data_IF_158606224030
#
_entry.id   IF_158606224030
#
_cell.length_a   1.000
_cell.length_b   1.000
_cell.length_c   1.000
_cell.angle_alpha   90.00
_cell.angle_beta   90.00
_cell.angle_gamma   90.00
#
_symmetry.space_group_name_H-M   'P 1'
#
loop_
_entity.id
_entity.type
_entity.pdbx_description
1 polymer ?
#
# COMPACT_ATOMS: atom_id res chain seq x y z
N UNK A 1 -60.42 5.80 44.74
CA UNK A 1 -61.41 4.45 44.58
C UNK A 1 -60.32 3.45 44.14
N UNK A 2 -60.73 2.13 44.13
CA UNK A 2 -60.29 0.60 43.60
C UNK A 2 -61.36 0.21 43.67
N UNK A 3 -61.25 -1.29 42.95
CA UNK A 3 -60.14 -1.50 41.77
C UNK A 3 -61.05 -2.08 40.66
N UNK A 4 -60.23 -2.90 39.70
CA UNK A 4 -61.20 -4.12 39.06
C UNK A 4 -61.16 -3.86 36.89
N UNK A 5 -61.15 -4.48 36.40
CA UNK A 5 -60.95 -5.66 36.18
C UNK A 5 -60.59 -6.42 34.58
N UNK A 6 -60.14 -7.33 34.54
CA UNK A 6 -59.36 -8.45 32.97
C UNK A 6 -59.65 -9.63 33.55
N UNK A 7 -59.46 -10.12 32.37
CA UNK A 7 -60.19 -10.03 30.82
C UNK A 7 -60.98 -11.05 30.34
N UNK A 8 -61.01 -12.14 28.46
CA UNK A 8 -60.41 -12.61 28.08
C UNK A 8 -59.96 -12.46 26.84
N UNK A 9 -59.03 -13.12 26.43
CA UNK A 9 -58.88 -12.95 25.03
C UNK A 9 -59.29 -14.55 24.29
N UNK A 10 -59.71 -14.08 22.60
CA UNK A 10 -60.17 -15.33 21.83
C UNK A 10 -59.86 -15.25 20.67
N UNK A 11 -59.53 -15.90 19.59
CA UNK A 11 -58.80 -16.18 18.45
C UNK A 11 -59.58 -16.17 17.13
N UNK A 12 -58.82 -16.09 15.93
CA UNK A 12 -59.02 -16.28 14.58
C UNK A 12 -60.44 -16.49 13.78
N UNK A 13 -60.21 -15.84 12.51
CA UNK A 13 -60.58 -16.42 11.44
C UNK A 13 -60.26 -15.36 10.54
N UNK A 14 -60.55 -15.67 8.80
CA UNK A 14 -59.28 -14.80 7.72
C UNK A 14 -60.24 -13.99 6.88
N UNK A 15 -59.91 -12.46 6.12
CA UNK A 15 -60.24 -11.77 5.40
C UNK A 15 -60.12 -12.07 4.56
N UNK A 16 -61.00 -12.32 3.61
CA UNK A 16 -60.89 -13.05 2.12
C UNK A 16 -61.29 -11.53 1.27
N UNK A 17 -60.31 -11.76 0.36
CA UNK A 17 -60.02 -10.29 -0.88
C UNK A 17 -60.56 -10.70 -1.78
N UNK A 18 -61.98 -10.68 -2.66
CA UNK A 18 -62.33 -11.06 -3.67
C UNK A 18 -62.08 -10.02 -5.04
N UNK A 19 -60.48 -10.00 -5.49
CA UNK A 19 -59.97 -9.55 -6.96
C UNK A 19 -58.92 -11.05 -6.87
N UNK A 20 -59.35 -11.51 -8.35
CA UNK A 20 -58.52 -12.04 -9.06
C UNK A 20 -59.08 -12.28 -10.62
N UNK A 21 -57.63 -11.76 -11.31
CA UNK A 21 -58.06 -12.18 -12.58
C UNK A 21 -56.68 -12.42 -13.14
N UNK A 22 -56.90 -13.69 -14.01
CA UNK A 22 -55.80 -14.47 -14.54
C UNK A 22 -55.10 -13.72 -16.40
N UNK A 23 -54.27 -13.17 -15.95
CA UNK A 23 -53.78 -12.96 -17.41
C UNK A 23 -52.70 -11.91 -17.38
N UNK A 24 -51.31 -11.89 -17.93
CA UNK A 24 -50.38 -10.69 -18.47
C UNK A 24 -49.37 -9.87 -17.24
N UNK A 25 -48.49 -10.18 -16.47
CA UNK A 25 -47.55 -9.57 -16.05
C UNK A 25 -46.88 -9.14 -17.10
N UNK A 26 -47.00 -7.84 -17.19
CA UNK A 26 -45.55 -6.47 -18.06
C UNK A 26 -44.61 -6.18 -17.00
N UNK A 27 -43.57 -6.84 -17.92
CA UNK A 27 -41.77 -6.62 -17.61
C UNK A 27 -41.56 -5.48 -17.14
N UNK A 28 -41.45 -4.84 -15.83
CA UNK A 28 -40.83 -3.76 -15.54
C UNK A 28 -39.49 -3.38 -15.57
N UNK A 29 -39.41 -2.38 -16.67
CA UNK A 29 -37.98 -2.65 -17.72
C UNK A 29 -36.80 -1.77 -16.60
N UNK A 30 -36.88 -1.78 -15.07
CA UNK A 30 -35.91 -1.28 -14.79
C UNK A 30 -35.01 -2.32 -13.79
N UNK A 31 -35.17 -3.17 -13.82
CA UNK A 31 -34.48 -4.46 -13.01
C UNK A 31 -32.87 -4.94 -14.18
N UNK A 32 -32.48 -3.81 -13.37
CA UNK A 32 -30.74 -4.11 -14.17
C UNK A 32 -30.11 -5.10 -13.09
N UNK A 33 -29.22 -6.28 -13.86
CA UNK A 33 -28.57 -6.93 -13.14
C UNK A 33 -27.70 -6.82 -12.46
N UNK A 34 -28.33 -6.66 -10.92
CA UNK A 34 -27.36 -6.40 -9.72
C UNK A 34 -25.72 -7.50 -9.93
N UNK A 35 -24.63 -6.62 -10.51
CA UNK A 35 -23.64 -7.96 -10.47
C UNK A 35 -22.92 -7.50 -8.99
N UNK A 36 -23.55 -8.35 -8.03
CA UNK A 36 -23.07 -9.00 -6.77
C UNK A 36 -21.90 -9.68 -7.15
N UNK A 37 -20.19 -8.43 -7.38
CA UNK A 37 -19.00 -8.83 -7.66
C UNK A 37 -19.28 -9.67 -5.73
N UNK A 38 -18.38 -10.77 -5.55
CA UNK A 38 -18.14 -10.93 -4.20
C UNK A 38 -16.79 -10.00 -3.90
N UNK A 39 -16.92 -9.54 -2.79
CA UNK A 39 -16.03 -8.55 -3.12
C UNK A 39 -14.98 -9.48 -1.73
N UNK A 40 -14.16 -9.98 -1.82
CA UNK A 40 -13.04 -11.32 -1.07
C UNK A 40 -12.50 -10.08 -0.04
N UNK A 41 -12.10 -9.28 -0.04
CA UNK A 41 -11.66 -8.16 0.53
C UNK A 41 -12.22 -7.86 2.23
N UNK A 42 -13.87 -8.44 1.91
CA UNK A 42 -14.22 -7.75 3.24
C UNK A 42 -14.19 -8.34 5.09
N UNK A 43 -13.70 -9.15 4.97
CA UNK A 43 -13.21 -10.23 5.63
C UNK A 43 -11.86 -10.88 5.87
N UNK A 44 -10.80 -9.64 6.51
CA UNK A 44 -10.06 -10.31 6.70
C UNK A 44 -9.72 -11.06 8.18
N UNK A 45 -9.01 -12.24 8.53
CA UNK A 45 -9.96 -12.62 10.17
C UNK A 45 -8.36 -11.56 11.10
N UNK A 46 -8.94 -11.07 12.65
CA UNK A 46 -8.20 -10.31 12.95
C UNK A 46 -7.37 -11.02 14.00
N UNK A 47 -5.99 -10.56 13.74
CA UNK A 47 -5.05 -11.56 15.01
C UNK A 47 -5.47 -11.18 16.30
N UNK A 48 -5.32 -12.33 16.99
CA UNK A 48 -5.34 -12.69 18.71
C UNK A 48 -6.82 -13.05 18.75
N UNK A 49 -8.03 -12.40 17.52
CA UNK A 49 -9.10 -12.70 17.80
C UNK A 49 -9.08 -13.79 18.30
N UNK A 50 -10.54 -14.88 19.36
CA UNK A 50 -10.77 -15.87 19.32
C UNK A 50 -11.53 -16.56 18.59
N UNK A 51 -10.76 -17.81 17.69
CA UNK A 51 -11.97 -17.99 16.46
C UNK A 51 -13.33 -19.01 17.21
N UNK A 52 -13.98 -18.57 16.88
CA UNK A 52 -15.25 -19.08 16.98
C UNK A 52 -15.48 -20.65 16.08
N UNK A 53 -15.00 -21.55 17.27
CA UNK A 53 -15.20 -23.20 16.77
C UNK A 53 -16.22 -23.06 16.33
N UNK A 54 -16.64 -23.60 14.87
CA UNK A 54 -18.22 -23.70 14.02
C UNK A 54 -18.74 -25.36 14.79
N UNK A 55 -19.35 -25.18 14.63
CA UNK A 55 -20.45 -27.06 14.84
C UNK A 55 -19.75 -27.77 13.75
N UNK A 56 -20.03 -29.04 14.21
CA UNK A 56 -19.65 -30.12 13.31
C UNK A 56 -20.72 -29.62 11.98
N UNK A 57 -20.49 -29.55 10.66
CA UNK A 57 -21.13 -29.56 9.53
C UNK A 57 -21.58 -30.74 9.47
N UNK A 58 -22.90 -30.23 8.21
CA UNK A 58 -23.79 -31.63 7.98
C UNK A 58 -23.26 -32.02 6.70
N UNK A 59 -23.28 -33.54 6.76
CA UNK A 59 -22.45 -34.02 4.98
C UNK A 59 -23.33 -33.64 4.09
N UNK A 60 -22.92 -32.65 3.13
CA UNK A 60 -23.83 -32.32 1.53
C UNK A 60 -23.12 -33.80 1.02
N UNK A 61 -24.13 -34.39 -0.21
CA UNK A 61 -24.34 -35.19 -0.82
C UNK A 61 -23.48 -35.13 -2.06
N UNK A 62 -22.86 -36.32 -2.80
CA UNK A 62 -22.29 -35.73 -4.24
C UNK A 62 -22.74 -35.17 -5.50
N UNK A 63 -22.31 -34.41 -5.98
CA UNK A 63 -22.91 -34.47 -7.61
C UNK A 63 -22.16 -33.19 -8.44
N UNK A 64 -22.12 -32.95 -9.99
CA UNK A 64 -21.91 -34.60 -10.41
C UNK A 64 -21.84 -33.60 -11.66
N UNK A 65 -19.98 -34.00 -12.36
CA UNK A 65 -19.67 -33.69 -13.58
C UNK A 65 -19.77 -31.71 -13.78
N UNK A 66 -18.76 -31.80 -15.50
CA UNK A 66 -18.46 -30.28 -16.23
C UNK A 66 -17.66 -29.53 -16.06
N UNK A 67 -16.80 -30.46 -16.79
CA UNK A 67 -15.25 -30.12 -17.01
C UNK A 67 -15.10 -28.45 -18.23
N UNK A 68 -15.00 -27.50 -17.72
CA UNK A 68 -14.65 -26.43 -18.83
C UNK A 68 -13.17 -25.63 -17.97
N UNK A 69 -11.98 -25.87 -19.16
CA UNK A 69 -11.14 -25.43 -18.54
C UNK A 69 -10.99 -23.81 -18.98
N UNK A 70 -10.98 -23.02 -17.90
CA UNK A 70 -11.00 -21.44 -18.64
C UNK A 70 -9.33 -21.57 -18.46
N UNK A 71 -9.08 -21.43 -19.42
CA UNK A 71 -7.29 -20.70 -19.95
C UNK A 71 -7.48 -19.51 -19.93
N UNK A 72 -7.04 -18.98 -19.13
CA UNK A 72 -6.98 -17.90 -18.77
C UNK A 72 -5.19 -16.82 -19.14
N UNK A 73 -5.53 -16.21 -20.68
CA UNK A 73 -4.23 -15.79 -20.92
C UNK A 73 -4.14 -14.48 -20.16
N UNK A 74 -3.08 -14.12 -19.49
CA UNK A 74 -2.28 -13.02 -18.79
C UNK A 74 -1.24 -12.33 -20.41
N UNK A 75 -1.41 -11.36 -20.24
CA UNK A 75 -0.67 -10.58 -21.13
C UNK A 75 0.12 -9.44 -20.56
N UNK A 76 0.85 -9.96 -19.80
CA UNK A 76 1.89 -9.09 -19.47
C UNK A 76 2.63 -8.48 -20.02
N UNK A 77 2.45 -7.12 -20.78
CA UNK A 77 3.36 -5.65 -21.51
C UNK A 77 3.93 -4.78 -20.51
N UNK A 78 5.12 -5.96 -20.55
CA UNK A 78 6.68 -4.81 -19.50
C UNK A 78 7.13 -4.05 -20.97
N UNK A 79 6.91 -2.94 -21.10
CA UNK A 79 8.00 -2.62 -21.93
C UNK A 79 8.92 -2.11 -21.31
N UNK A 80 10.22 -2.58 -20.93
CA UNK A 80 11.39 -2.33 -20.50
C UNK A 80 12.42 -1.24 -21.21
N UNK A 81 12.63 -0.20 -20.70
CA UNK A 81 13.32 1.18 -21.58
C UNK A 81 14.64 0.99 -21.11
N UNK A 82 15.76 0.63 -21.17
CA UNK A 82 17.04 0.58 -21.03
C UNK A 82 17.98 1.93 -21.64
N UNK A 83 17.94 2.95 -20.94
CA UNK A 83 18.56 4.43 -21.59
C UNK A 83 20.01 4.37 -20.89
N UNK A 84 20.82 3.62 -21.51
CA UNK A 84 22.28 3.91 -20.95
C UNK A 84 23.23 4.95 -21.44
N UNK A 85 22.93 5.87 -21.06
CA UNK A 85 23.92 7.19 -21.73
C UNK A 85 25.16 6.99 -20.90
N UNK A 86 26.30 6.71 -22.05
CA UNK A 86 27.58 6.45 -22.04
C UNK A 86 28.51 7.66 -22.35
N UNK A 87 28.36 8.51 -21.89
CA UNK A 87 29.06 9.98 -21.73
C UNK A 87 30.57 9.51 -21.84
N UNK A 88 31.20 8.60 -22.70
CA UNK A 88 32.82 8.63 -22.66
C UNK A 88 33.59 9.97 -23.26
N UNK A 89 33.92 10.48 -22.24
CA UNK A 89 35.21 11.85 -22.36
C UNK A 89 36.65 11.22 -23.14
N UNK A 90 36.51 11.35 -23.82
CA UNK A 90 37.72 10.95 -24.60
C UNK A 90 39.06 12.41 -24.65
N UNK A 91 39.74 12.17 -23.52
CA UNK A 91 41.21 13.14 -23.79
C UNK A 91 41.92 12.56 -24.02
N UNK A 92 42.70 13.08 -25.24
CA UNK A 92 43.80 12.65 -25.83
C UNK A 92 43.79 13.82 -27.03
N UNK A 93 44.78 14.83 -27.14
CA UNK A 93 46.19 14.76 -26.76
C UNK A 93 47.44 14.74 -27.95
N UNK A 94 47.47 15.96 -28.11
CA UNK A 94 48.80 16.04 -28.96
C UNK A 94 48.96 17.12 -30.15
N UNK A 95 49.33 18.02 -30.51
CA UNK A 95 49.61 18.91 -31.31
C UNK A 95 50.44 20.01 -31.12
N UNK A 96 51.39 20.56 -31.61
CA UNK A 96 52.00 21.99 -31.43
C UNK A 96 52.06 22.77 -32.80
N UNK A 97 52.01 24.07 -32.45
CA UNK A 97 53.08 25.03 -32.77
C UNK A 97 53.19 26.18 -31.92
N UNK A 98 53.85 26.85 -32.30
CA UNK A 98 53.99 28.29 -31.47
C UNK A 98 54.35 29.62 -33.00
N UNK A 99 53.91 30.69 -32.35
CA UNK A 99 54.68 31.92 -32.53
C UNK A 99 53.82 33.23 -32.70
N UNK A 100 54.00 34.30 -32.40
CA UNK A 100 54.01 35.59 -32.41
C UNK A 100 53.32 36.73 -32.87
N UNK A 101 53.14 38.01 -32.40
CA UNK A 101 53.08 39.46 -32.69
C UNK A 101 51.08 39.48 -33.08
N UNK A 102 50.71 40.54 -32.72
CA UNK A 102 51.21 41.82 -32.23
C UNK A 102 50.65 43.14 -33.04
N UNK A 103 50.26 43.73 -31.72
CA UNK A 103 49.57 45.66 -31.80
C UNK A 103 48.83 45.98 -31.04
N UNK A 104 49.48 47.40 -30.87
CA UNK A 104 48.53 48.10 -29.40
C UNK A 104 48.18 49.16 -30.37
N UNK A 105 46.87 49.73 -29.71
CA UNK A 105 46.76 51.15 -29.28
C UNK A 105 45.35 51.63 -28.56
N UNK A 106 45.43 52.25 -27.74
CA UNK A 106 45.08 53.41 -27.12
C UNK A 106 43.76 54.40 -27.92
N UNK A 107 42.66 54.20 -27.50
CA UNK A 107 42.54 55.01 -25.97
C UNK A 107 40.95 55.37 -25.77
N UNK A 108 40.08 55.88 -24.79
CA UNK A 108 40.60 56.94 -23.41
C UNK A 108 39.55 56.62 -22.34
N UNK A 109 39.65 58.03 -21.27
CA UNK A 109 39.41 58.43 -20.38
C UNK A 109 37.46 57.41 -20.06
N UNK A 110 37.27 57.44 -18.52
CA UNK A 110 36.55 57.54 -17.64
C UNK A 110 36.14 59.14 -17.48
N UNK A 111 34.83 59.72 -16.73
CA UNK A 111 34.25 59.02 -15.53
C UNK A 111 32.85 59.12 -15.58
N UNK A 112 32.00 58.38 -14.65
CA UNK A 112 30.80 58.08 -13.59
C UNK A 112 30.38 59.70 -13.24
N UNK A 113 29.45 60.17 -12.44
CA UNK A 113 28.77 59.37 -11.14
C UNK A 113 26.86 59.32 -11.51
N UNK A 114 26.19 58.39 -10.47
CA UNK A 114 25.19 58.97 -9.69
C UNK A 114 23.33 58.95 -10.40
N UNK A 115 23.20 58.10 -10.24
CA UNK A 115 21.43 57.31 -9.14
C UNK A 115 20.33 58.34 -9.58
N UNK A 116 19.31 57.56 -9.26
CA UNK A 116 18.14 57.98 -8.73
C UNK A 116 17.28 56.47 -8.93
N UNK A 117 16.10 56.89 -8.19
CA UNK A 117 15.11 55.08 -7.47
C UNK A 117 13.90 55.23 -8.07
N UNK A 118 13.68 54.04 -8.39
CA UNK A 118 12.28 53.76 -8.23
C UNK A 118 10.82 53.96 -8.86
N UNK A 119 10.80 53.01 -9.51
CA UNK A 119 9.12 52.84 -9.82
C UNK A 119 8.84 51.06 -10.22
N UNK A 120 7.81 50.46 -9.16
CA UNK A 120 7.48 49.63 -9.50
C UNK A 120 6.25 49.60 -10.50
N UNK A 121 5.31 48.88 -11.63
CA UNK A 121 4.15 47.96 -11.13
C UNK A 121 4.60 46.34 -12.28
N UNK A 122 3.12 46.21 -10.89
CA UNK A 122 2.80 44.69 -11.26
C UNK A 122 1.79 44.30 -12.69
N UNK A 123 2.58 43.51 -13.52
CA UNK A 123 1.14 42.94 -14.61
C UNK A 123 1.71 41.39 -15.04
N UNK A 124 0.70 40.87 -15.52
CA UNK A 124 1.00 39.19 -15.83
C UNK A 124 1.77 39.61 -17.16
N UNK A 125 2.42 38.24 -17.69
CA UNK A 125 2.03 37.50 -18.46
C UNK A 125 2.98 36.35 -19.06
N UNK A 126 2.62 34.63 -19.57
CA UNK A 126 3.08 34.28 -20.07
C UNK A 126 4.14 33.35 -20.25
N UNK A 127 4.25 32.36 -20.25
CA UNK A 127 5.21 31.33 -20.09
C UNK A 127 6.15 30.93 -21.53
N UNK A 128 7.41 30.85 -21.50
CA UNK A 128 7.77 29.12 -22.06
C UNK A 128 9.29 29.08 -21.60
N UNK A 129 9.90 27.83 -21.74
CA UNK A 129 9.10 26.61 -21.62
C UNK A 129 9.99 25.54 -21.95
N UNK A 130 10.59 23.96 -21.34
CA UNK A 130 10.44 22.83 -21.55
C UNK A 130 10.36 21.81 -21.02
N UNK A 131 9.47 20.77 -21.91
CA UNK A 131 8.03 19.78 -21.42
C UNK A 131 9.49 18.52 -20.62
N UNK A 132 9.07 17.95 -19.82
CA UNK A 132 9.14 16.25 -20.05
C UNK A 132 7.94 15.31 -19.22
N UNK A 133 7.16 15.01 -20.41
CA UNK A 133 6.94 13.53 -19.95
C UNK A 133 5.42 14.21 -19.07
N UNK A 134 4.25 14.33 -19.71
CA UNK A 134 2.92 14.23 -19.19
C UNK A 134 2.76 12.68 -19.12
N UNK A 135 2.10 12.22 -17.36
CA UNK A 135 1.63 10.82 -17.28
C UNK A 135 0.24 11.74 -16.94
N UNK A 136 -0.91 11.30 -17.45
CA UNK A 136 -2.16 11.69 -17.14
C UNK A 136 -3.16 11.02 -16.27
N UNK A 137 -2.66 10.59 -15.00
CA UNK A 137 -2.83 10.50 -13.42
C UNK A 137 -2.73 11.01 -12.91
N UNK A 138 -3.47 12.14 -12.43
CA UNK A 138 -2.84 13.43 -11.54
C UNK A 138 -2.46 12.87 -10.58
N UNK A 139 -0.93 13.42 -10.09
CA UNK A 139 -0.74 13.76 -8.50
C UNK A 139 -0.26 15.28 -8.85
N UNK A 140 -0.20 16.01 -7.51
CA UNK A 140 0.58 17.14 -6.85
C UNK A 140 1.77 16.15 -6.89
N UNK A 141 3.06 16.80 -7.11
CA UNK A 141 4.29 16.21 -7.10
C UNK A 141 4.63 16.46 -5.90
N UNK A 142 3.96 15.95 -4.59
CA UNK A 142 4.28 15.89 -3.28
C UNK A 142 5.86 15.61 -3.11
N UNK A 143 6.44 16.69 -2.18
CA UNK A 143 8.31 16.80 -2.33
C UNK A 143 7.98 15.79 -0.39
N UNK A 144 9.23 15.07 -1.06
CA UNK A 144 9.59 14.45 0.44
C UNK A 144 9.97 15.14 1.65
N UNK A 145 9.07 14.47 2.75
CA UNK A 145 9.69 15.46 4.10
C UNK A 145 10.75 14.88 4.70
N UNK A 146 11.53 14.32 4.09
CA UNK A 146 12.94 14.33 4.32
C UNK A 146 13.94 14.29 3.32
N UNK A 147 14.90 15.39 3.16
CA UNK A 147 15.72 15.33 1.92
C UNK A 147 16.39 14.28 1.22
N UNK A 148 16.49 14.00 0.22
CA UNK A 148 16.82 13.34 -0.64
C UNK A 148 15.88 11.41 -0.61
N UNK A 149 14.90 11.59 -0.18
CA UNK A 149 14.51 10.28 0.22
C UNK A 149 13.30 10.45 -1.14
N UNK A 150 12.64 9.13 -1.10
CA UNK A 150 11.27 9.32 -2.27
C UNK A 150 9.98 9.14 -1.74
N UNK A 151 9.07 9.12 -1.96
CA UNK A 151 7.76 9.77 -1.61
C UNK A 151 6.80 8.46 -2.30
N UNK A 152 6.35 7.53 -1.39
CA UNK A 152 5.34 6.54 -1.64
C UNK A 152 3.47 7.27 -1.47
N UNK A 153 2.93 7.04 -2.28
CA UNK A 153 1.61 7.22 -2.23
C UNK A 153 0.65 6.21 -2.22
N UNK A 154 -0.66 6.00 -1.87
CA UNK A 154 -1.71 5.28 -1.72
C UNK A 154 -2.38 5.89 -1.86
N UNK A 155 -3.14 6.26 -3.18
CA UNK A 155 -4.11 7.86 -3.52
C UNK A 155 -5.55 6.29 -2.63
N UNK A 156 -5.82 4.65 -3.04
CA UNK A 156 -6.62 4.20 -2.24
C UNK A 156 -7.29 4.70 -0.76
N UNK A 157 -6.03 4.62 -0.30
CA UNK A 157 -6.00 5.00 1.55
C UNK A 157 -6.12 6.40 1.93
N UNK A 158 -5.54 7.36 1.13
CA UNK A 158 -5.55 8.57 1.35
C UNK A 158 -4.66 8.96 2.45
N UNK A 159 -3.01 8.47 1.66
CA UNK A 159 -2.04 8.25 2.91
C UNK A 159 -0.71 8.31 2.39
N UNK A 160 0.59 9.25 2.01
CA UNK A 160 1.60 8.82 1.94
C UNK A 160 2.96 8.61 3.01
N UNK A 161 4.04 9.00 2.80
CA UNK A 161 4.97 8.44 3.23
C UNK A 161 6.15 8.27 2.78
N UNK A 162 7.48 8.34 3.27
CA UNK A 162 8.99 8.51 2.30
C UNK A 162 10.03 7.62 2.52
N UNK A 163 10.38 7.13 1.89
CA UNK A 163 11.54 5.96 2.15
C UNK A 163 13.04 6.38 1.63
N UNK A 164 14.26 5.85 2.38
CA UNK A 164 15.16 5.70 1.42
C UNK A 164 15.53 5.47 0.24
N UNK A 165 16.82 6.39 -0.19
CA UNK A 165 16.91 6.68 -1.92
C UNK A 165 17.30 4.93 -2.49
N UNK A 166 17.45 4.17 -1.63
CA UNK A 166 17.78 2.94 -1.72
C UNK A 166 16.61 2.17 -1.84
N UNK A 167 15.53 2.56 -2.09
CA UNK A 167 14.43 1.54 -1.29
C UNK A 167 13.59 2.14 -3.32
N UNK A 168 13.06 0.49 -3.68
CA UNK A 168 12.14 0.90 -4.51
C UNK A 168 11.03 1.16 -4.56
N UNK A 169 10.26 2.39 -5.43
CA UNK A 169 8.89 2.51 -4.87
C UNK A 169 7.79 2.10 -5.87
N UNK A 170 7.08 0.99 -5.65
CA UNK A 170 6.38 0.55 -6.51
C UNK A 170 4.90 1.38 -7.16
N UNK A 171 4.32 0.78 -8.03
CA UNK A 171 3.40 1.52 -8.65
C UNK A 171 2.51 1.54 -7.77
N UNK A 172 1.29 2.92 -7.53
CA UNK A 172 0.40 2.89 -6.67
C UNK A 172 -0.76 2.01 -6.60
N UNK A 173 -1.14 1.27 -7.29
CA UNK A 173 -1.89 0.42 -7.47
C UNK A 173 -1.30 -1.72 -7.64
N UNK A 174 -0.04 -1.35 -6.91
CA UNK A 174 0.58 -2.85 -6.84
C UNK A 174 0.04 -2.99 -5.47
N UNK A 175 -0.46 -3.88 -5.07
CA UNK A 175 -0.73 -4.57 -3.77
C UNK A 175 0.06 -5.98 -3.39
N UNK A 176 0.68 -6.37 -2.42
CA UNK A 176 1.45 -7.54 -2.16
C UNK A 176 0.83 -7.90 -0.59
N UNK A 177 1.35 -8.52 -0.69
CA UNK A 177 0.69 -9.56 0.71
C UNK A 177 1.25 -11.03 0.88
N UNK A 178 0.59 -11.60 1.77
CA UNK A 178 0.65 -13.20 1.83
C UNK A 178 -0.95 -14.14 2.06
N UNK A 179 -0.53 -15.14 1.62
CA UNK A 179 -1.62 -16.38 1.09
C UNK A 179 -1.30 -17.12 2.74
N UNK A 180 -2.33 -17.99 3.04
CA UNK A 180 -2.57 -19.23 3.66
C UNK A 180 -1.88 -20.38 3.09
N UNK A 181 -0.63 -20.89 2.96
CA UNK A 181 -0.26 -22.14 2.69
C UNK A 181 -0.73 -23.28 2.67
N UNK A 182 -1.67 -23.39 3.23
CA UNK A 182 -2.56 -24.79 3.71
C UNK A 182 -3.47 -24.29 2.67
N UNK A 183 -4.49 -23.15 2.21
CA UNK A 183 -5.69 -22.92 1.80
C UNK A 183 -5.86 -21.87 1.05
N UNK A 184 -4.62 -20.95 0.71
CA UNK A 184 -4.78 -20.01 -0.64
C UNK A 184 -5.98 -19.30 -0.59
N UNK A 185 -5.55 -19.05 0.82
CA UNK A 185 -6.51 -17.73 1.44
C UNK A 185 -5.93 -16.09 2.09
N UNK A 186 -5.94 -15.45 1.31
CA UNK A 186 -5.10 -13.67 1.67
C UNK A 186 -5.60 -13.49 3.12
N UNK A 187 -3.89 -13.67 4.15
CA UNK A 187 -3.51 -13.22 5.27
C UNK A 187 -3.98 -11.41 5.41
N UNK A 188 -2.97 -11.31 4.81
CA UNK A 188 -2.85 -9.79 5.23
C UNK A 188 -2.62 -8.98 3.39
N UNK A 189 -2.92 -8.25 3.24
CA UNK A 189 -2.07 -7.35 1.71
C UNK A 189 -2.67 -5.82 2.14
N UNK A 190 -1.85 -5.30 1.47
CA UNK A 190 -1.53 -3.92 1.22
C UNK A 190 -1.25 -3.01 0.05
N UNK A 191 -1.64 -2.21 -0.45
CA UNK A 191 -0.68 -1.02 -1.30
C UNK A 191 -0.12 -0.09 -1.30
N UNK A 192 -0.11 0.66 -2.44
CA UNK A 192 1.44 1.98 -1.96
C UNK A 192 2.23 1.41 -1.75
N UNK A 193 3.47 1.04 -2.43
CA UNK A 193 4.50 -0.09 -1.55
C UNK A 193 5.59 0.42 -1.51
N UNK A 194 6.52 0.67 -1.00
CA UNK A 194 8.55 0.51 -1.05
C UNK A 194 8.87 -0.69 -0.63
N UNK A 195 9.61 -1.29 -1.32
CA UNK A 195 10.24 -2.52 -1.26
C UNK A 195 12.20 -2.34 -0.90
N UNK A 196 12.30 -2.82 -0.32
CA UNK A 196 14.14 -2.77 0.01
C UNK A 196 14.36 -4.36 -0.47
N UNK A 197 15.62 -3.76 -1.35
CA UNK A 197 16.73 -5.06 -1.66
C UNK A 197 15.23 -5.81 -2.40
N UNK A 198 14.88 -5.80 -3.46
CA UNK A 198 13.57 -6.47 -4.35
C UNK A 198 14.47 -7.98 -4.76
N UNK A 199 15.36 -8.21 -4.64
CA UNK A 199 16.44 -9.08 -4.88
C UNK A 199 17.47 -9.53 -3.96
N UNK A 200 16.71 -9.51 -2.86
CA UNK A 200 17.86 -9.93 -1.66
C UNK A 200 17.99 -11.57 -1.71
N UNK A 201 17.10 -12.46 -1.56
CA UNK A 201 17.42 -13.55 -1.44
C UNK A 201 16.61 -14.21 -2.94
N UNK A 202 17.30 -14.98 -4.33
CA UNK A 202 16.75 -15.91 -5.32
C UNK A 202 16.77 -17.14 -5.01
N UNK A 203 15.30 -17.69 -5.30
CA UNK A 203 15.04 -18.95 -4.86
C UNK A 203 15.04 -19.43 -6.33
N UNK A 204 16.43 -20.77 -6.63
CA UNK A 204 16.02 -21.35 -7.32
C UNK A 204 14.88 -22.08 -7.67
N UNK A 205 14.39 -22.05 -9.45
CA UNK A 205 13.05 -22.76 -9.59
C UNK A 205 13.39 -23.76 -9.24
N UNK A 206 11.72 -24.05 -8.56
CA UNK A 206 11.18 -26.02 -8.80
C UNK A 206 11.60 -26.46 -10.20
N UNK A 207 11.54 -27.66 -10.76
CA UNK A 207 11.80 -28.07 -11.81
C UNK A 207 11.18 -27.86 -13.10
N UNK A 208 11.30 -26.49 -13.75
CA UNK A 208 10.57 -25.78 -14.77
C UNK A 208 10.12 -24.76 -14.57
N UNK A 209 10.46 -23.72 -13.01
CA UNK A 209 9.19 -22.96 -12.75
C UNK A 209 10.81 -21.36 -13.10
N UNK A 210 10.36 -20.32 -12.32
CA UNK A 210 10.80 -19.24 -13.06
C UNK A 210 11.55 -18.55 -11.54
N UNK A 211 12.86 -18.05 -11.12
CA UNK A 211 13.36 -17.80 -10.56
C UNK A 211 12.38 -16.40 -9.77
N UNK A 212 12.24 -17.48 -8.03
CA UNK A 212 11.57 -16.25 -7.21
C UNK A 212 12.35 -15.20 -6.41
N UNK A 213 12.06 -14.32 -6.25
CA UNK A 213 12.88 -13.60 -5.82
C UNK A 213 12.52 -12.70 -4.54
N UNK A 214 12.89 -13.06 -3.32
CA UNK A 214 11.94 -12.26 -1.97
C UNK A 214 12.57 -11.09 -1.46
N UNK A 215 11.88 -10.20 -1.52
CA UNK A 215 12.74 -8.30 -0.96
C UNK A 215 12.81 -8.75 0.62
N UNK A 216 14.06 -7.40 1.06
CA UNK A 216 14.46 -8.13 2.38
C UNK A 216 13.38 -7.12 3.51
N UNK A 217 12.77 -6.58 2.98
CA UNK A 217 11.38 -5.80 3.43
C UNK A 217 10.35 -5.39 2.46
N UNK A 218 9.41 -4.50 3.08
CA UNK A 218 8.35 -3.94 2.42
C UNK A 218 8.12 -2.83 3.57
N UNK A 219 7.12 -1.99 3.06
CA UNK A 219 6.23 -1.32 3.34
C UNK A 219 5.19 -0.52 2.94
N UNK A 220 4.18 -0.09 3.36
CA UNK A 220 2.76 0.28 2.52
C UNK A 220 1.87 0.01 3.33
N UNK A 221 0.05 0.29 2.82
CA UNK A 221 -0.78 1.07 3.87
C UNK A 221 -1.87 0.03 3.33
N UNK A 222 -3.08 -0.61 3.91
CA UNK A 222 -4.17 -0.83 3.87
C UNK A 222 -5.53 -0.64 4.54
N UNK A 223 -6.14 -0.89 4.14
CA UNK A 223 -7.57 -0.81 5.49
C UNK A 223 -7.82 -1.47 5.92
N UNK A 224 -8.24 -0.68 7.44
CA UNK A 224 -8.09 -1.81 8.65
C UNK A 224 -10.39 -1.50 9.14
N UNK A 225 -10.74 -1.95 7.80
CA UNK A 225 -12.23 -2.29 8.10
C UNK A 225 -12.91 -3.15 9.51
N UNK A 226 -14.04 -2.35 10.16
CA UNK A 226 -14.45 -3.38 11.49
C UNK A 226 -14.06 -2.70 12.52
N UNK A 227 -12.79 -2.31 11.98
CA UNK A 227 -11.38 -1.97 13.30
C UNK A 227 -12.58 -0.80 14.31
N UNK A 228 -12.28 -0.88 15.83
CA UNK A 228 -12.91 0.39 16.34
C UNK A 228 -12.58 1.43 17.39
N UNK A 229 -10.99 1.26 16.82
CA UNK A 229 -9.87 1.99 17.31
C UNK A 229 -8.57 1.99 16.92
N UNK A 230 -7.48 2.79 17.56
CA UNK A 230 -6.48 2.76 16.66
C UNK A 230 -5.32 1.35 16.95
N UNK A 231 -5.71 0.92 18.17
CA UNK A 231 -5.27 0.19 19.27
C UNK A 231 -5.16 -1.49 18.25
N UNK A 232 -6.58 -1.79 18.24
CA UNK A 232 -7.03 -3.08 17.80
C UNK A 232 -6.99 -3.10 16.25
N UNK A 233 -6.85 -1.82 15.02
CA UNK A 233 -5.75 -2.30 14.44
C UNK A 233 -4.38 -2.06 14.18
N UNK A 234 -3.41 -1.46 15.44
CA UNK A 234 -2.33 -2.05 15.23
C UNK A 234 -1.65 -3.67 15.70
N UNK A 235 -2.61 -3.86 16.83
CA UNK A 235 -2.52 -5.50 17.69
C UNK A 235 -3.04 -6.37 16.46
N UNK A 236 -4.11 -6.29 15.71
CA UNK A 236 -4.55 -7.46 15.10
C UNK A 236 -4.03 -7.14 13.91
N UNK A 237 -3.37 -6.68 12.92
CA UNK A 237 -2.56 -6.38 12.17
C UNK A 237 -1.11 -6.72 12.23
N UNK A 238 -0.49 -6.39 12.73
CA UNK A 238 1.42 -6.59 12.79
C UNK A 238 1.75 -8.15 12.72
N UNK A 239 0.58 -9.00 13.55
CA UNK A 239 1.22 -10.42 13.57
C UNK A 239 0.81 -11.22 12.36
N UNK A 240 -0.04 -10.95 11.07
CA UNK A 240 -0.06 -11.31 10.40
C UNK A 240 1.08 -11.04 8.87
N UNK A 241 1.85 -9.95 9.16
CA UNK A 241 2.77 -9.83 8.36
C UNK A 241 4.35 -10.80 8.50
N UNK A 242 4.26 -11.17 10.24
CA UNK A 242 5.22 -12.04 10.39
C UNK A 242 4.85 -13.16 10.38
N UNK A 243 3.49 -13.52 10.71
CA UNK A 243 3.33 -15.24 10.40
C UNK A 243 3.27 -15.42 8.88
N UNK A 244 3.03 -14.65 7.90
CA UNK A 244 2.42 -14.60 6.04
C UNK A 244 4.23 -14.69 5.87
N UNK A 245 4.45 -14.25 5.82
CA UNK A 245 6.07 -14.49 5.37
C UNK A 245 6.93 -15.12 6.08
N UNK A 246 7.09 -15.49 7.53
CA UNK A 246 8.37 -15.92 8.06
C UNK A 246 8.00 -16.78 8.75
N UNK A 247 6.43 -16.87 9.68
CA UNK A 247 6.58 -18.27 10.45
C UNK A 247 5.48 -19.56 9.86
N UNK A 248 4.55 -19.82 8.72
CA UNK A 248 4.10 -20.39 8.35
C UNK A 248 4.57 -21.98 8.66
N UNK A 249 4.02 -23.08 8.76
CA UNK A 249 2.59 -23.00 9.12
C UNK A 249 2.27 -22.66 10.86
N UNK A 250 3.63 -22.15 11.48
CA UNK A 250 3.49 -22.35 12.68
C UNK A 250 3.60 -20.91 13.43
N UNK A 251 2.69 -20.71 14.80
CA UNK A 251 2.39 -19.48 15.61
C UNK A 251 3.04 -19.48 16.43
N UNK A 252 3.95 -20.22 17.07
CA UNK A 252 4.38 -20.65 18.25
C UNK A 252 5.85 -19.76 18.00
N UNK A 253 6.77 -19.85 17.39
CA UNK A 253 8.01 -19.05 16.82
C UNK A 253 7.43 -17.46 16.62
N UNK A 254 6.20 -16.91 16.92
CA UNK A 254 6.04 -15.40 17.21
C UNK A 254 5.28 -14.85 18.14
N UNK A 255 5.93 -13.71 18.54
CA UNK A 255 5.83 -12.49 19.37
C UNK A 255 4.98 -11.90 19.15
N UNK A 256 4.42 -10.99 19.85
CA UNK A 256 3.94 -9.57 19.27
C UNK A 256 3.38 -8.78 20.57
N UNK A 257 3.34 -6.89 20.15
CA UNK A 257 2.71 -6.35 21.41
C UNK A 257 1.16 -7.08 21.66
N UNK A 258 0.97 -7.30 23.03
CA UNK A 258 -0.36 -7.63 23.12
C UNK A 258 -0.95 -6.46 23.79
N UNK A 259 -0.95 -5.18 23.66
CA UNK A 259 -1.48 -3.84 23.77
C UNK A 259 -0.02 -2.63 22.86
N UNK A 260 -1.39 -1.80 22.03
CA UNK A 260 -0.57 -1.20 21.41
C UNK A 260 -0.42 0.12 22.05
N UNK A 261 1.00 0.84 21.31
CA UNK A 261 1.65 2.21 22.11
C UNK A 261 1.21 3.54 21.39
N UNK A 262 0.89 4.49 22.04
CA UNK A 262 0.31 5.55 21.52
C UNK A 262 1.33 6.42 20.25
N UNK A 263 0.95 7.00 19.30
CA UNK A 263 2.47 7.28 18.60
C UNK A 263 1.66 8.81 17.93
N UNK A 264 2.17 9.67 17.61
CA UNK A 264 1.92 10.35 16.53
C UNK A 264 3.62 11.16 15.74
N UNK A 265 3.10 11.09 14.55
CA UNK A 265 3.87 11.41 13.18
C UNK A 265 4.41 12.47 13.21
N UNK A 266 5.22 13.02 12.23
CA UNK A 266 5.81 14.73 11.88
C UNK A 266 4.44 15.28 11.79
N UNK A 267 3.85 15.13 11.09
CA UNK A 267 2.78 15.75 10.06
C UNK A 267 1.78 15.56 11.33
N UNK A 268 1.58 14.94 12.45
CA UNK A 268 0.44 15.49 13.30
C UNK A 268 -0.52 14.12 13.44
N UNK A 269 -0.60 13.00 12.41
CA UNK A 269 -1.28 11.92 12.39
C UNK A 269 -0.79 11.02 14.23
N UNK A 270 -2.33 11.30 14.90
CA UNK A 270 -2.45 10.65 16.15
C UNK A 270 -3.00 9.05 15.92
N UNK A 271 -2.18 8.08 16.53
CA UNK A 271 -2.77 6.80 16.47
C UNK A 271 -1.57 5.66 16.94
N UNK A 272 -1.82 4.30 16.86
CA UNK A 272 -1.75 3.73 17.88
C UNK A 272 -0.47 2.52 16.98
N UNK A 273 0.51 2.42 17.66
CA UNK A 273 1.86 1.20 17.44
C UNK A 273 1.38 0.10 18.09
N UNK A 274 1.68 -1.49 17.45
CA UNK A 274 2.17 -2.45 17.38
C UNK A 274 3.30 -3.06 16.86
N UNK A 275 4.34 -4.01 17.69
CA UNK A 275 5.24 -4.25 16.90
C UNK A 275 5.15 -6.18 16.96
N UNK A 276 5.80 -6.76 15.99
CA UNK A 276 5.74 -8.38 15.82
C UNK A 276 7.04 -8.69 15.42
N UNK A 277 7.44 -9.85 15.89
CA UNK A 277 8.89 -10.26 15.51
C UNK A 277 8.83 -11.91 15.45
N UNK A 278 9.40 -13.08 14.82
CA UNK A 278 9.69 -13.96 15.46
C UNK A 278 10.94 -14.83 15.83
N UNK A 279 10.86 -15.85 16.35
CA UNK A 279 12.80 -16.14 16.62
C UNK A 279 12.28 -17.89 16.08
N UNK A 280 13.25 -18.56 15.87
CA UNK A 280 13.57 -19.56 15.49
C UNK A 280 12.34 -20.36 14.18
N UNK A 281 12.47 -19.84 13.26
CA UNK A 281 11.07 -20.02 11.80
C UNK A 281 11.62 -21.58 11.71
N UNK A 282 10.55 -21.87 11.18
CA UNK A 282 10.12 -23.32 10.51
C UNK A 282 10.98 -23.09 9.18
N UNK A 283 10.73 -22.23 8.54
CA UNK A 283 11.39 -22.23 7.23
C UNK A 283 12.44 -22.81 6.99
N UNK A 284 13.00 -22.96 5.85
CA UNK A 284 14.36 -24.01 5.23
C UNK A 284 14.83 -23.37 4.10
N UNK A 285 16.44 -23.95 3.65
CA UNK A 285 16.94 -23.08 2.58
C UNK A 285 17.64 -21.79 2.83
N UNK A 286 18.08 -21.41 1.80
CA UNK A 286 19.20 -20.27 1.73
C UNK A 286 18.01 -18.60 2.19
N UNK A 287 16.89 -18.57 1.78
CA UNK A 287 16.21 -17.61 2.07
C UNK A 287 15.48 -17.64 3.65
N UNK A 288 15.46 -18.38 4.62
CA UNK A 288 14.95 -18.52 5.67
C UNK A 288 15.64 -17.52 6.79
N UNK A 289 14.78 -17.08 7.25
CA UNK A 289 14.76 -16.20 8.07
C UNK A 289 13.86 -15.95 9.45
N UNK A 290 14.03 -15.42 10.41
CA UNK A 290 13.44 -14.29 11.02
C UNK A 290 12.90 -13.18 10.81
N UNK A 291 11.71 -12.92 11.12
CA UNK A 291 10.95 -11.77 10.14
C UNK A 291 10.71 -10.60 11.66
N UNK A 292 10.41 -9.82 11.17
CA UNK A 292 9.64 -8.77 12.47
C UNK A 292 9.07 -7.37 11.04
N UNK A 293 7.89 -7.04 12.06
CA UNK A 293 7.11 -6.23 11.34
C UNK A 293 6.14 -5.34 12.15
N UNK A 294 6.05 -4.10 11.77
CA UNK A 294 5.51 -2.74 12.56
C UNK A 294 4.10 -2.27 11.95
N UNK A 295 3.06 -2.07 12.59
CA UNK A 295 2.01 -2.12 12.54
C UNK A 295 1.48 -0.38 12.96
N UNK A 296 1.68 0.67 11.86
CA UNK A 296 0.74 1.87 12.70
C UNK A 296 -0.91 2.33 12.42
N UNK A 297 -1.60 1.90 13.35
CA UNK A 297 -3.08 2.03 12.90
C UNK A 297 -3.37 3.63 13.56
N UNK A 298 -4.40 4.41 12.27
CA UNK A 298 -5.06 5.52 12.43
C UNK A 298 -5.98 5.30 11.62
N UNK A 299 -6.30 6.98 11.18
CA UNK A 299 -7.60 7.41 10.53
C UNK A 299 -7.16 8.32 9.25
N UNK A 300 -7.55 7.80 8.18
CA UNK A 300 -7.72 8.83 7.02
C UNK A 300 -8.27 9.49 6.73
N UNK A 301 -8.43 10.98 6.04
CA UNK A 301 -8.81 11.91 5.80
C UNK A 301 -10.36 12.29 5.49
N UNK A 302 -10.66 10.56 5.08
CA UNK A 302 -12.42 10.64 5.20
C UNK A 302 -12.45 9.77 6.63
N UNK A 303 -11.64 9.89 7.39
CA UNK A 303 -12.30 9.09 8.49
C UNK A 303 -12.10 7.54 9.26
N UNK A 304 -11.48 6.79 7.83
CA UNK A 304 -11.84 5.53 7.79
C UNK A 304 -10.61 5.19 8.56
N UNK A 305 -10.92 3.87 9.89
CA UNK A 305 -9.46 3.27 9.97
C UNK A 305 -8.34 2.36 8.93
N UNK A 306 -7.08 2.92 8.77
CA UNK A 306 -6.02 2.44 7.75
C UNK A 306 -4.69 2.03 9.12
N UNK A 307 -3.67 0.79 8.45
CA UNK A 307 -2.92 0.76 9.16
C UNK A 307 -1.57 1.17 7.87
N UNK A 308 -0.47 1.62 8.56
CA UNK A 308 0.57 1.59 7.04
C UNK A 308 1.23 0.71 7.87
N UNK A 309 1.95 -0.09 7.33
CA UNK A 309 2.86 -1.44 7.70
C UNK A 309 4.25 -1.29 6.89
N UNK A 310 5.19 -2.21 7.87
CA UNK A 310 6.11 -2.44 7.86
C UNK A 310 6.51 -3.98 7.70
N UNK A 311 7.35 -4.73 7.03
CA UNK A 311 7.47 -6.30 7.68
C UNK A 311 9.24 -6.14 7.08
N UNK A 312 9.85 -6.72 7.08
CA UNK A 312 11.08 -7.84 6.71
C UNK A 312 11.89 -8.87 7.98
N UNK A 313 13.11 -8.68 6.98
CA UNK A 313 13.60 -10.24 7.62
C UNK A 313 14.67 -9.81 9.08
N UNK A 314 15.26 -10.35 10.11
CA UNK A 314 15.39 -10.04 11.25
C UNK A 314 16.36 -11.34 11.32
N UNK A 315 17.68 -11.00 12.05
CA UNK A 315 19.34 -11.63 12.55
C UNK A 315 19.15 -11.61 11.16
N UNK A 316 19.68 -11.20 9.84
CA UNK A 316 20.46 -11.33 8.59
C UNK A 316 21.09 -9.81 9.16
N UNK A 317 22.43 -9.97 8.23
CA UNK A 317 23.36 -8.76 8.81
C UNK A 317 22.88 -7.31 7.57
N UNK A 318 22.20 -7.65 6.87
CA UNK A 318 21.33 -6.18 6.05
C UNK A 318 20.02 -5.92 6.71
N UNK A 319 20.01 -6.57 7.67
CA UNK A 319 18.37 -6.14 8.39
C UNK A 319 17.75 -4.97 8.56
N UNK A 320 16.89 -4.24 8.20
CA UNK A 320 16.74 -2.65 8.22
C UNK A 320 16.60 -2.13 9.82
N UNK A 321 17.48 -1.23 10.12
CA UNK A 321 17.61 -0.79 11.67
C UNK A 321 16.36 -0.28 12.10
N UNK A 322 15.38 -0.60 13.49
CA UNK A 322 14.70 -0.46 14.05
C UNK A 322 14.96 1.47 13.74
N UNK A 323 15.77 2.41 13.80
CA UNK A 323 15.30 3.66 14.03
C UNK A 323 15.16 3.93 12.06
N UNK A 324 15.84 3.22 11.28
CA UNK A 324 15.43 3.33 9.44
C UNK A 324 13.42 3.24 9.41
N UNK A 325 13.26 2.30 10.27
CA UNK A 325 11.65 1.85 10.55
C UNK A 325 10.87 2.89 10.75
N UNK A 326 11.43 3.36 12.00
CA UNK A 326 10.67 4.13 12.68
C UNK A 326 11.32 6.19 12.00
N UNK A 327 11.91 6.50 11.62
CA UNK A 327 11.79 7.03 10.80
C UNK A 327 11.27 7.41 9.37
N UNK A 328 11.09 5.92 8.88
CA UNK A 328 10.22 6.00 7.63
C UNK A 328 8.59 6.37 8.08
N UNK A 329 8.31 5.74 9.31
CA UNK A 329 7.25 5.93 10.31
C UNK A 329 6.94 7.27 10.41
N UNK A 330 7.67 7.90 10.81
CA UNK A 330 7.62 9.68 10.85
C UNK A 330 7.27 10.59 10.01
N UNK A 331 7.37 10.18 8.71
CA UNK A 331 6.91 10.74 7.66
C UNK A 331 5.42 10.56 7.06
N UNK A 332 4.95 9.36 7.51
CA UNK A 332 3.54 9.19 7.42
C UNK A 332 2.65 10.13 7.26
N UNK A 333 1.56 10.16 6.46
CA UNK A 333 1.06 11.75 6.01
C UNK A 333 -0.18 11.43 5.64
N UNK A 334 -1.50 12.52 5.10
CA UNK A 334 -2.57 11.94 4.90
C UNK A 334 -2.28 12.39 3.02
N UNK A 335 -2.80 12.00 2.16
CA UNK A 335 -2.69 12.71 0.87
C UNK A 335 -3.83 12.49 0.22
N UNK A 336 -4.19 13.62 -0.17
CA UNK A 336 -5.91 14.12 -0.99
C UNK A 336 -6.90 13.29 -0.37
N UNK A 337 -8.23 13.10 -1.17
CA UNK A 337 -9.55 12.42 -0.76
C UNK A 337 -8.47 11.12 -0.99
N UNK A 338 -9.16 9.87 -0.48
CA UNK A 338 -9.16 8.32 -0.28
C UNK A 338 -10.01 8.23 -1.59
N UNK A 339 -9.44 7.62 -2.57
CA UNK A 339 -10.46 6.97 -3.35
C UNK A 339 -10.94 5.55 -3.68
N UNK A 340 -10.97 4.88 -2.67
CA UNK A 340 -11.95 3.23 -1.98
C UNK A 340 -11.75 2.98 -0.48
N UNK A 341 -12.65 2.54 -0.52
CA UNK A 341 -12.85 1.26 0.77
C UNK A 341 -11.92 0.24 0.19
#
# INVERSE_FOLDING_TARGET
MWPGQQPPGGEQNPQNNPYQQPGYQQPNPYQQPGYQQPNPYAQQPQWGAPTQIGGPESPKQPGGGGDRTKLVAILCLTAVALTTAVTGFLVLGGGKDDKADGGSNDTKSSPSPTASASAEPSASDSESGSDSDDNPRGTETEKPTVPGWKVVVNPKRGVAFDVPADWEVQSAGLSIGFEDHKSGKPLTIMSGVAEYKTKWCTSAADKGGREENTSLAAAGTKGADGAKNTDEVAVNTVGWWVYGGYTQPDKKSLTFDQKAKPYTTTSGIKGSIAWAQSSNTPQKGKCASDGKALSFGFKNSAGDFVSWNFYGAKGVGDEVPTATIMKILSTVRLHGTPTGG
#
